data_IF_303960995952
#
_entry.id   IF_303960995952
#
_cell.length_a   1.000
_cell.length_b   1.000
_cell.length_c   1.000
_cell.angle_alpha   90.00
_cell.angle_beta   90.00
_cell.angle_gamma   90.00
#
_symmetry.space_group_name_H-M   'P 1'
#
loop_
_entity.id
_entity.type
_entity.pdbx_description
1 polymer ?
#
# COMPACT_ATOMS: atom_id res chain seq x y z
N UNK A 1 -14.38 -22.08 20.49
CA UNK A 1 -13.07 -21.35 20.54
C UNK A 1 -12.48 -21.48 18.84
N UNK A 2 -13.39 -21.51 17.81
CA UNK A 2 -13.03 -21.32 16.37
C UNK A 2 -12.87 -19.63 16.27
N UNK A 3 -14.15 -19.05 17.15
CA UNK A 3 -14.51 -17.38 16.98
C UNK A 3 -13.43 -16.23 18.09
N UNK A 4 -13.23 -16.90 18.64
CA UNK A 4 -12.27 -16.62 20.00
C UNK A 4 -10.28 -16.27 19.30
N UNK A 5 -10.76 -17.59 18.35
CA UNK A 5 -9.27 -17.50 17.74
C UNK A 5 -9.25 -16.46 16.55
N UNK A 6 -10.53 -15.85 15.43
CA UNK A 6 -10.49 -15.21 14.95
C UNK A 6 -10.38 -13.62 15.06
N UNK A 7 -11.38 -13.55 16.33
CA UNK A 7 -11.40 -12.07 16.75
C UNK A 7 -9.78 -12.13 17.49
N UNK A 8 -8.89 -13.53 18.26
CA UNK A 8 -7.59 -12.84 18.44
C UNK A 8 -6.51 -12.48 17.29
N UNK A 9 -6.70 -13.05 16.23
CA UNK A 9 -6.10 -12.74 14.96
C UNK A 9 -6.46 -11.05 13.90
N UNK A 10 -7.85 -11.09 14.41
CA UNK A 10 -8.12 -10.07 14.14
C UNK A 10 -7.73 -8.79 14.81
N UNK A 11 -7.84 -8.88 15.94
CA UNK A 11 -6.99 -7.99 17.51
C UNK A 11 -5.55 -7.97 17.13
N UNK A 12 -4.67 -9.07 16.99
CA UNK A 12 -3.28 -9.15 16.07
C UNK A 12 -3.23 -8.26 15.25
N UNK A 13 -4.57 -8.43 13.54
CA UNK A 13 -3.84 -7.58 12.74
C UNK A 13 -4.21 -5.98 12.72
N UNK A 14 -5.15 -5.62 13.88
CA UNK A 14 -5.28 -4.55 14.10
C UNK A 14 -4.20 -3.71 15.39
N UNK A 15 -3.64 -4.80 15.53
CA UNK A 15 -2.33 -4.21 16.24
C UNK A 15 -1.18 -3.67 15.42
N UNK A 16 -1.36 -2.34 15.11
CA UNK A 16 -0.38 -1.51 14.27
C UNK A 16 1.53 -1.03 15.22
N UNK A 17 1.81 -2.73 15.01
CA UNK A 17 3.32 -2.47 15.26
C UNK A 17 3.64 -1.85 14.38
N UNK A 18 4.19 -0.65 14.25
CA UNK A 18 5.73 -0.14 13.97
C UNK A 18 6.67 -0.03 14.16
N UNK A 19 7.43 -1.40 13.86
CA UNK A 19 8.82 -1.96 14.96
C UNK A 19 9.67 -1.35 14.19
N UNK A 20 9.98 0.00 13.27
CA UNK A 20 10.78 0.43 12.74
C UNK A 20 11.22 1.80 13.26
N UNK A 21 10.43 2.08 14.33
CA UNK A 21 10.62 3.76 14.61
C UNK A 21 11.55 4.08 14.99
N UNK A 22 12.85 4.76 15.22
CA UNK A 22 14.01 4.85 16.09
C UNK A 22 12.67 5.99 17.42
N UNK A 23 13.33 5.43 18.35
CA UNK A 23 13.02 5.87 20.43
C UNK A 23 13.47 6.97 20.10
N UNK A 24 12.67 8.28 20.59
CA UNK A 24 12.95 9.39 21.25
C UNK A 24 12.18 10.74 20.14
N UNK A 25 11.34 9.95 19.29
CA UNK A 25 10.36 11.04 18.47
C UNK A 25 9.07 10.38 18.41
N UNK A 26 8.01 11.66 18.49
CA UNK A 26 6.50 11.08 17.78
C UNK A 26 6.30 10.17 17.18
N UNK A 27 4.96 9.44 16.82
CA UNK A 27 4.75 8.10 15.74
C UNK A 27 4.83 8.53 14.74
N UNK A 28 5.61 8.77 13.54
CA UNK A 28 5.12 9.40 12.44
C UNK A 28 5.41 8.33 11.33
N UNK A 29 4.72 8.36 9.75
CA UNK A 29 4.96 7.24 9.00
C UNK A 29 5.88 8.14 7.75
N UNK A 30 6.86 7.50 7.59
CA UNK A 30 7.73 8.07 6.83
C UNK A 30 7.38 7.48 5.35
N UNK A 31 6.53 6.37 5.17
CA UNK A 31 6.00 6.17 3.78
C UNK A 31 5.03 7.19 3.13
N UNK A 32 5.89 8.18 2.03
CA UNK A 32 4.46 8.71 1.41
C UNK A 32 4.12 8.33 -0.13
N UNK A 33 4.67 6.64 -0.21
CA UNK A 33 4.47 6.30 -1.78
C UNK A 33 2.98 5.54 -1.59
N UNK A 34 1.78 6.12 -1.61
CA UNK A 34 0.76 5.23 -1.91
C UNK A 34 0.76 4.41 -3.17
N UNK A 35 -0.07 3.07 -3.21
CA UNK A 35 -0.26 2.35 -4.05
C UNK A 35 -1.66 1.45 -4.07
N UNK A 36 -2.04 0.84 -5.43
CA UNK A 36 -3.56 0.85 -5.35
C UNK A 36 -3.37 -0.97 -5.85
N UNK A 37 -3.73 -1.53 -5.00
CA UNK A 37 -4.07 -3.02 -4.56
C UNK A 37 -4.38 -3.93 -5.95
N UNK A 38 -5.46 -3.13 -6.47
CA UNK A 38 -6.19 -3.50 -7.29
C UNK A 38 -5.34 -3.44 -8.64
N UNK A 39 -4.24 -2.56 -8.93
CA UNK A 39 -3.83 -2.78 -9.56
C UNK A 39 -4.32 -2.03 -11.24
N UNK A 40 -5.88 -1.40 -11.01
CA UNK A 40 -6.72 -1.75 -12.22
C UNK A 40 -6.32 -0.24 -12.97
N UNK A 41 -5.27 -0.54 -13.82
CA UNK A 41 -4.60 0.52 -14.86
C UNK A 41 -3.91 1.39 -14.29
N UNK A 42 -3.14 1.61 -13.20
CA UNK A 42 -1.67 1.53 -12.46
C UNK A 42 -1.51 1.26 -11.08
N UNK A 43 -0.44 0.79 -10.67
CA UNK A 43 -0.34 0.46 -9.24
C UNK A 43 0.29 1.95 -8.37
N UNK A 44 -0.20 3.21 -9.08
CA UNK A 44 0.34 4.45 -8.26
C UNK A 44 -0.93 5.17 -8.39
N UNK A 45 -1.88 5.38 -9.51
CA UNK A 45 -2.71 5.84 -9.75
C UNK A 45 -4.27 5.00 -9.94
N UNK A 46 -4.78 5.37 -8.38
CA UNK A 46 -6.40 4.31 -8.17
C UNK A 46 -7.37 5.06 -9.19
N UNK A 47 -7.80 3.71 -10.19
CA UNK A 47 -9.11 4.16 -10.99
C UNK A 47 -10.07 4.18 -10.30
N UNK A 48 -10.35 3.68 -9.08
CA UNK A 48 -11.97 4.03 -8.72
C UNK A 48 -12.55 2.81 -8.68
N UNK A 49 -12.20 1.78 -9.59
CA UNK A 49 -12.94 0.17 -10.26
C UNK A 49 -12.70 -0.05 -9.76
N UNK A 50 -13.23 -1.49 -8.91
CA UNK A 50 -13.38 -2.66 -8.58
C UNK A 50 -12.74 -3.62 -9.04
N UNK A 51 -11.97 -4.67 -8.89
CA UNK A 51 -11.77 -5.38 -9.66
C UNK A 51 -13.21 -6.38 -10.15
N UNK A 52 -13.16 -7.09 -11.03
CA UNK A 52 -14.39 -8.24 -11.34
C UNK A 52 -14.84 -8.98 -10.50
N UNK A 53 -15.98 -9.52 -10.16
CA UNK A 53 -16.14 -10.27 -9.53
C UNK A 53 -15.93 -11.80 -9.12
N UNK A 54 -15.18 -11.85 -8.03
CA UNK A 54 -14.38 -13.31 -8.05
C UNK A 54 -13.41 -12.76 -8.00
N UNK A 55 -12.74 -11.73 -8.85
CA UNK A 55 -10.98 -11.51 -8.72
C UNK A 55 -10.31 -11.26 -7.44
N UNK A 56 -9.48 -11.94 -8.06
CA UNK A 56 -7.78 -11.60 -6.85
C UNK A 56 -6.68 -10.76 -7.33
N UNK A 57 -5.93 -10.48 -7.07
CA UNK A 57 -4.63 -9.85 -7.16
C UNK A 57 -3.84 -9.79 -6.26
N UNK A 58 -2.51 -10.13 -6.28
CA UNK A 58 -1.17 -10.29 -5.50
C UNK A 58 -0.29 -9.31 -6.22
N UNK A 59 0.32 -8.67 -5.36
CA UNK A 59 1.56 -7.71 -5.99
C UNK A 59 2.63 -7.46 -5.13
N UNK A 60 3.78 -7.21 -5.49
CA UNK A 60 5.25 -7.13 -5.07
C UNK A 60 5.25 -5.86 -5.63
N UNK A 61 5.75 -4.15 -4.73
CA UNK A 61 6.38 -3.50 -5.06
C UNK A 61 7.78 -3.10 -4.57
N UNK A 62 8.52 -2.15 -4.92
CA UNK A 62 9.98 -1.96 -3.86
C UNK A 62 10.22 -0.60 -4.47
N UNK A 63 10.71 0.24 -3.26
CA UNK A 63 11.37 1.50 -3.39
C UNK A 63 12.39 2.00 -2.68
N UNK A 64 13.34 2.90 -2.99
CA UNK A 64 14.38 2.93 -2.46
C UNK A 64 14.27 4.76 -2.06
N UNK A 65 14.53 5.27 -0.61
CA UNK A 65 14.85 6.86 -0.55
C UNK A 65 16.01 7.11 -0.01
N UNK A 66 16.24 8.44 -0.67
CA UNK A 66 17.51 8.89 0.23
C UNK A 66 17.45 10.28 1.05
N UNK A 67 17.54 10.14 2.09
CA UNK A 67 17.79 11.40 3.40
C UNK A 67 16.10 11.73 3.48
N UNK A 68 15.38 10.16 4.03
CA UNK A 68 14.08 10.53 4.07
C UNK A 68 13.54 11.27 5.70
N UNK A 69 14.60 11.07 6.33
CA UNK A 69 14.71 11.72 7.54
C UNK A 69 16.34 12.68 7.77
N UNK A 70 15.95 14.00 7.88
CA UNK A 70 17.17 14.25 8.34
C UNK A 70 17.06 15.26 9.66
N UNK A 71 17.90 15.61 10.44
CA UNK A 71 17.75 16.11 11.75
C UNK A 71 18.07 17.40 11.57
N UNK A 72 17.90 18.66 11.93
CA UNK A 72 17.99 20.10 12.28
C UNK A 72 17.79 20.95 13.42
N UNK A 73 18.88 21.24 13.92
CA UNK A 73 18.75 22.08 14.68
C UNK A 73 18.91 23.59 14.87
N UNK A 74 18.04 24.34 15.83
CA UNK A 74 18.66 25.50 15.06
C UNK A 74 18.67 25.96 14.22
N UNK A 75 17.82 25.33 12.90
CA UNK A 75 17.89 25.29 11.38
C UNK A 75 19.41 25.14 11.38
N UNK A 76 20.62 24.43 11.71
CA UNK A 76 21.40 23.87 11.39
C UNK A 76 21.39 22.34 11.00
N UNK A 77 21.79 22.00 9.84
CA UNK A 77 22.09 20.55 9.17
C UNK A 77 22.68 19.24 10.32
N UNK A 78 22.22 18.84 10.98
CA UNK A 78 22.92 17.83 11.99
C UNK A 78 23.07 16.48 11.50
N UNK A 79 22.70 15.89 10.83
CA UNK A 79 22.83 14.72 10.01
C UNK A 79 21.21 14.09 9.70
N UNK A 80 21.14 13.39 9.11
CA UNK A 80 20.31 11.89 8.16
C UNK A 80 19.90 11.07 9.10
N UNK A 81 18.84 11.19 10.27
CA UNK A 81 18.40 10.02 11.23
C UNK A 81 18.12 8.74 10.34
N UNK A 82 17.82 9.04 9.27
CA UNK A 82 17.13 7.92 8.25
C UNK A 82 18.00 8.51 6.87
N UNK A 83 19.21 7.75 6.55
CA UNK A 83 19.64 8.59 5.29
C UNK A 83 19.64 7.65 4.07
N UNK A 84 19.08 6.31 4.25
CA UNK A 84 19.10 5.70 3.38
C UNK A 84 18.09 4.55 3.52
N UNK A 85 17.16 4.26 2.62
CA UNK A 85 15.99 3.44 3.31
C UNK A 85 15.68 2.53 2.03
N UNK A 86 15.55 1.38 1.98
CA UNK A 86 14.81 0.26 0.63
C UNK A 86 13.80 -0.56 1.62
N UNK A 87 12.33 -0.36 0.87
CA UNK A 87 11.10 -0.55 0.82
C UNK A 87 10.66 -1.83 -0.25
N UNK A 88 9.73 -2.46 0.29
CA UNK A 88 8.88 -3.65 -0.17
C UNK A 88 7.78 -3.98 0.63
N UNK A 89 6.48 -3.49 -0.68
CA UNK A 89 5.15 -3.37 -0.50
C UNK A 89 4.53 -4.86 -0.81
N UNK A 90 3.80 -5.74 -0.18
CA UNK A 90 3.10 -6.55 -0.17
C UNK A 90 1.35 -6.04 -0.51
N UNK A 91 0.78 -6.17 -1.71
CA UNK A 91 -0.09 -5.84 -2.10
C UNK A 91 -1.36 -7.08 -2.27
N UNK A 92 -2.44 -7.00 -1.83
CA UNK A 92 -3.64 -7.94 -1.63
C UNK A 92 -5.05 -7.05 -1.79
N UNK A 93 -5.37 -7.71 -3.21
CA UNK A 93 -6.85 -7.32 -3.66
C UNK A 93 -8.19 -8.39 -3.54
N UNK A 94 -9.06 -8.42 -3.24
CA UNK A 94 -9.93 -9.37 -3.50
C UNK A 94 -11.50 -9.18 -3.43
N UNK A 95 -11.86 -9.22 -4.76
CA UNK A 95 -13.48 -9.05 -4.52
C UNK A 95 -14.63 -9.73 -4.69
N UNK A 96 -14.72 -10.76 -3.59
CA UNK A 96 -15.71 -11.61 -3.59
C UNK A 96 -17.32 -11.26 -4.41
N UNK A 97 -17.72 -10.09 -4.30
CA UNK A 97 -19.11 -9.67 -4.97
C UNK A 97 -18.38 -8.44 -5.85
N UNK A 98 -19.45 -8.40 -6.46
CA UNK A 98 -19.39 -6.89 -7.94
C UNK A 98 -19.46 -5.58 -7.43
N UNK A 99 -19.49 -5.29 -5.67
CA UNK A 99 -19.81 -4.27 -5.25
C UNK A 99 -19.08 -3.80 -4.04
N UNK A 100 -17.96 -5.18 -4.03
CA UNK A 100 -17.08 -5.22 -2.81
C UNK A 100 -16.07 -5.84 -2.99
N UNK A 101 -15.17 -4.86 -2.65
CA UNK A 101 -13.27 -5.48 -2.84
C UNK A 101 -12.87 -5.16 -1.42
N UNK A 102 -12.15 -6.13 -0.89
CA UNK A 102 -10.98 -6.11 0.32
C UNK A 102 -9.83 -6.02 -0.50
N UNK A 103 -9.13 -4.72 0.48
CA UNK A 103 -7.94 -4.75 0.19
C UNK A 103 -6.82 -4.50 1.43
N UNK A 104 -5.92 -5.02 0.94
CA UNK A 104 -4.27 -5.09 2.51
C UNK A 104 -3.51 -4.93 1.70
N UNK A 105 -2.31 -3.86 2.64
CA UNK A 105 -1.19 -3.76 2.00
C UNK A 105 -0.17 -3.77 3.48
N UNK A 106 1.05 -4.59 3.13
CA UNK A 106 1.98 -4.43 4.37
C UNK A 106 3.21 -4.21 3.87
N UNK A 107 4.09 -3.16 4.45
CA UNK A 107 5.51 -2.26 4.46
C UNK A 107 5.92 -3.23 4.58
N UNK A 108 7.45 -3.50 4.59
CA UNK A 108 8.46 -4.09 4.85
C UNK A 108 10.19 -2.97 4.99
N UNK A 109 10.30 -2.53 5.45
CA UNK A 109 11.64 -2.09 5.74
C UNK A 109 12.86 -3.28 5.31
N UNK A 110 12.95 -3.49 4.31
CA UNK A 110 14.02 -4.47 3.75
C UNK A 110 15.50 -4.42 4.26
N UNK A 111 15.48 -2.98 4.16
CA UNK A 111 17.21 -2.44 4.92
C UNK A 111 17.21 -1.07 4.98
N UNK A 112 17.57 -0.64 5.87
CA UNK A 112 17.78 0.61 6.30
C UNK A 112 19.21 1.67 6.56
N UNK A 113 19.58 2.79 7.02
CA UNK A 113 20.90 3.17 7.73
C UNK A 113 20.49 4.60 7.88
N UNK A 114 21.35 5.40 9.13
CA UNK A 114 20.63 6.55 9.38
C UNK A 114 22.84 6.80 10.19
N UNK A 115 22.81 8.47 10.32
CA UNK A 115 23.89 8.45 10.95
C UNK A 115 24.12 8.43 12.56
N UNK A 116 24.71 8.48 13.04
CA UNK A 116 24.68 8.34 14.60
C UNK A 116 24.46 9.71 15.62
N UNK A 117 23.37 9.52 15.83
CA UNK A 117 23.04 11.19 16.51
C UNK A 117 22.76 11.27 17.80
N UNK A 118 23.08 10.29 18.83
CA UNK A 118 23.25 9.81 20.35
C UNK A 118 23.35 11.26 21.01
N UNK A 119 24.39 12.07 20.50
CA UNK A 119 24.57 13.26 20.80
C UNK A 119 23.52 14.29 21.05
N UNK A 120 22.56 14.17 20.14
CA UNK A 120 21.34 14.70 20.13
C UNK A 120 20.10 13.92 20.84
N UNK A 121 20.27 13.06 21.57
CA UNK A 121 19.53 12.07 22.52
C UNK A 121 18.82 11.23 21.55
N UNK A 122 18.94 11.06 19.99
CA UNK A 122 18.13 10.31 19.26
C UNK A 122 18.62 8.78 18.88
N UNK A 123 17.73 8.06 18.80
CA UNK A 123 18.18 6.11 18.85
C UNK A 123 18.58 6.32 17.68
N UNK A 124 19.20 5.20 17.25
CA UNK A 124 19.40 4.57 15.82
C UNK A 124 18.48 3.94 15.48
N UNK A 125 18.37 3.96 14.31
CA UNK A 125 16.50 3.35 13.66
C UNK A 125 17.31 1.81 13.23
N UNK A 126 16.01 1.04 13.42
CA UNK A 126 16.75 -0.38 13.25
C UNK A 126 16.98 -0.93 11.56
N UNK A 127 17.52 -1.75 11.44
CA UNK A 127 18.25 -1.84 10.14
C UNK A 127 16.79 -2.38 9.01
N UNK A 128 15.88 -3.42 9.90
CA UNK A 128 14.93 -3.86 8.90
C UNK A 128 13.12 -4.00 10.01
N UNK A 129 12.39 -4.48 9.55
CA UNK A 129 11.10 -4.09 9.95
C UNK A 129 9.99 -4.08 9.37
N UNK A 130 8.51 -3.86 10.10
CA UNK A 130 7.07 -3.71 9.63
C UNK A 130 7.19 -2.38 9.77
N UNK A 131 6.68 -1.97 8.68
CA UNK A 131 5.83 -1.04 8.57
C UNK A 131 4.69 -0.61 9.04
N UNK A 132 3.42 0.15 8.93
CA UNK A 132 2.41 0.38 9.17
C UNK A 132 1.30 -0.28 8.09
N UNK A 133 0.60 -1.92 8.38
CA UNK A 133 -0.02 -2.15 7.58
C UNK A 133 -1.68 -1.43 7.44
N UNK A 134 -1.86 -1.18 6.17
CA UNK A 134 -3.10 -0.79 5.98
C UNK A 134 -4.34 -1.97 5.53
N UNK A 135 -5.22 -1.99 5.68
CA UNK A 135 -6.65 -2.23 5.23
C UNK A 135 -7.67 -1.59 4.66
N UNK A 136 -8.40 -1.64 3.54
CA UNK A 136 -9.22 -0.73 3.02
C UNK A 136 -10.37 -1.89 2.48
N UNK A 137 -11.75 -1.47 2.51
CA UNK A 137 -12.94 -2.01 2.44
C UNK A 137 -13.63 -1.16 1.11
N UNK A 138 -13.56 -1.32 0.05
CA UNK A 138 -14.06 -0.03 -1.14
C UNK A 138 -15.16 -0.90 -1.78
N UNK A 139 -16.46 0.06 -1.67
CA UNK A 139 -17.71 -0.25 -1.96
C UNK A 139 -18.12 0.12 -3.15
N UNK A 140 -18.64 -0.43 -3.90
CA UNK A 140 -18.77 -0.10 -5.37
C UNK A 140 -20.51 0.59 -4.57
N UNK A 141 -20.75 2.17 -5.71
CA UNK A 141 -21.88 2.55 -5.70
C UNK A 141 -22.98 2.68 -7.07
N UNK A 142 -21.88 2.92 -8.10
CA UNK A 142 -22.18 2.78 -9.56
C UNK A 142 -21.61 1.71 -10.58
N UNK A 143 -22.37 0.95 -11.22
CA UNK A 143 -21.64 -0.12 -11.64
C UNK A 143 -22.34 0.26 -13.28
N UNK A 144 -20.97 0.25 -13.82
CA UNK A 144 -21.29 0.68 -15.45
C UNK A 144 -21.81 -0.67 -16.33
N UNK A 145 -22.92 -0.92 -17.13
CA UNK A 145 -23.22 -1.68 -18.34
C UNK A 145 -22.03 -1.73 -19.08
N UNK A 146 -20.78 -2.33 -18.98
CA UNK A 146 -20.51 -2.32 -20.36
C UNK A 146 -21.11 -2.97 -21.67
N UNK A 147 -21.68 -2.84 -21.49
CA UNK A 147 -22.80 -3.21 -23.28
C UNK A 147 -22.48 -2.65 -24.45
N UNK A 148 -22.23 -1.17 -24.04
CA UNK A 148 -21.29 -0.55 -25.13
C UNK A 148 -20.22 -0.95 -26.31
N UNK A 149 -19.20 -1.79 -25.87
CA UNK A 149 -18.89 -2.54 -26.61
C UNK A 149 -18.81 -3.53 -27.42
N UNK A 150 -19.68 -4.58 -26.95
CA UNK A 150 -20.57 -5.32 -27.80
C UNK A 150 -21.47 -5.21 -28.88
N UNK A 151 -22.38 -3.89 -28.30
CA UNK A 151 -23.34 -3.49 -29.37
C UNK A 151 -22.43 -2.86 -30.35
N UNK A 152 -21.21 -1.66 -30.42
CA UNK A 152 -20.09 -1.40 -31.44
C UNK A 152 -19.61 -2.27 -32.30
N UNK A 153 -19.30 -3.81 -31.88
CA UNK A 153 -19.08 -4.64 -32.07
C UNK A 153 -20.47 -5.39 -32.98
N UNK A 154 -21.23 -5.79 -33.04
CA UNK A 154 -22.37 -6.47 -33.67
C UNK A 154 -22.56 -5.03 -34.79
N UNK A 155 -22.26 -3.84 -34.11
CA UNK A 155 -23.67 -2.89 -35.71
C UNK A 155 -22.14 -2.70 -37.01
N UNK A 156 -20.82 -2.94 -36.45
CA UNK A 156 -19.72 -3.26 -37.45
C UNK A 156 -19.99 -4.70 -38.26
N UNK A 157 -20.64 -5.25 -37.71
CA UNK A 157 -20.46 -7.14 -38.29
C UNK A 157 -21.41 -7.16 -39.08
N UNK A 158 -22.67 -6.15 -39.24
CA UNK A 158 -24.33 -6.59 -40.01
C UNK A 158 -23.77 -5.04 -41.22
N UNK A 159 -22.97 -4.60 -40.77
CA UNK A 159 -22.35 -2.87 -42.15
C UNK A 159 -21.70 -3.57 -43.54
N UNK A 160 -21.66 -4.93 -42.86
CA UNK A 160 -20.89 -5.93 -44.66
C UNK A 160 -21.86 -6.34 -44.93
N UNK A 161 -22.41 -6.23 -46.00
CA UNK A 161 -22.84 -6.76 -47.07
C UNK A 161 -21.73 -7.48 -47.93
N UNK A 162 -21.40 -9.01 -48.13
CA UNK A 162 -20.51 -9.21 -48.80
C UNK A 162 -20.79 -9.09 -50.35
N UNK A 163 -20.02 -8.46 -51.20
CA UNK A 163 -19.99 -8.17 -52.23
C UNK A 163 -18.55 -8.75 -53.46
#
# INVERSE_FOLDING_TARGET
MRDVRLVLVAALLLASVSFAQPAGLPVFDLERLELNPSGKGSLVLGSGELLPRGGFRLSVAGHYERNPLVFYLDGVRKGALVSDRAMAHVLLAWAPLRWLELNAQLPLVAWQRGDDLRTEQLGTPATTGLGTPVFRVLLGVAFGRTELASNVARFNDEGNPRS
#
